data_IF_498149781604
#
_entry.id   IF_498149781604
#
_cell.length_a   1.000
_cell.length_b   1.000
_cell.length_c   1.000
_cell.angle_alpha   90.00
_cell.angle_beta   90.00
_cell.angle_gamma   90.00
#
_symmetry.space_group_name_H-M   'P 1'
#
loop_
_entity.id
_entity.type
_entity.pdbx_description
1 polymer ?
#
# COMPACT_ATOMS: atom_id res chain seq x y z
N UNK A 1 -68.56 -16.50 44.12
CA UNK A 1 -67.54 -15.20 43.21
C UNK A 1 -66.15 -15.24 43.39
N UNK A 2 -65.72 -16.75 42.90
CA UNK A 2 -64.36 -16.76 43.06
C UNK A 2 -63.75 -16.63 41.47
N UNK A 3 -62.88 -16.15 40.58
CA UNK A 3 -62.45 -15.59 39.64
C UNK A 3 -61.47 -16.94 38.92
N UNK A 4 -61.88 -17.07 37.85
CA UNK A 4 -61.65 -18.62 37.25
C UNK A 4 -59.37 -18.02 36.62
N UNK A 5 -58.85 -18.79 36.62
CA UNK A 5 -57.57 -18.65 36.46
C UNK A 5 -57.53 -18.25 34.83
N UNK A 6 -56.73 -17.43 34.58
CA UNK A 6 -56.57 -16.72 33.25
C UNK A 6 -55.73 -17.89 32.31
N UNK A 7 -56.29 -17.75 30.71
CA UNK A 7 -55.14 -18.36 29.85
C UNK A 7 -54.11 -17.86 29.75
N UNK A 8 -52.83 -18.48 30.35
CA UNK A 8 -51.63 -18.56 29.45
C UNK A 8 -51.84 -17.91 28.53
N UNK A 9 -51.11 -17.01 28.22
CA UNK A 9 -50.55 -16.30 27.01
C UNK A 9 -49.00 -16.89 26.11
N UNK A 10 -49.80 -17.68 25.63
CA UNK A 10 -48.98 -18.14 24.45
C UNK A 10 -47.77 -17.07 23.82
N UNK A 11 -46.77 -17.09 24.39
CA UNK A 11 -45.89 -16.22 23.90
C UNK A 11 -45.40 -16.76 22.48
N UNK A 12 -45.38 -16.07 21.75
CA UNK A 12 -45.48 -16.13 20.04
C UNK A 12 -44.16 -16.09 20.21
N UNK A 13 -43.51 -16.96 19.65
CA UNK A 13 -41.68 -17.06 19.60
C UNK A 13 -41.73 -15.86 18.80
N UNK A 14 -41.19 -14.44 18.75
CA UNK A 14 -40.39 -13.75 17.37
C UNK A 14 -39.77 -15.13 17.06
N UNK A 15 -39.38 -14.96 15.45
CA UNK A 15 -38.32 -15.71 14.60
C UNK A 15 -37.00 -14.88 14.86
N UNK A 16 -36.58 -15.80 15.78
CA UNK A 16 -34.80 -15.10 15.86
C UNK A 16 -34.00 -14.81 14.30
N UNK A 17 -33.49 -13.57 14.16
CA UNK A 17 -32.83 -12.97 12.86
C UNK A 17 -31.94 -14.65 12.49
N UNK A 18 -32.20 -14.87 11.74
CA UNK A 18 -31.10 -15.80 10.89
C UNK A 18 -29.88 -15.19 10.70
N UNK A 19 -28.48 -15.62 11.16
CA UNK A 19 -27.02 -15.08 11.12
C UNK A 19 -26.73 -14.84 9.18
N UNK A 20 -27.01 -13.82 8.93
CA UNK A 20 -26.46 -13.68 7.52
C UNK A 20 -25.24 -13.67 7.05
N UNK A 21 -24.51 -15.22 6.89
CA UNK A 21 -23.34 -15.45 6.81
C UNK A 21 -23.45 -15.34 5.23
N UNK A 22 -24.11 -15.32 4.42
CA UNK A 22 -24.06 -15.65 2.85
C UNK A 22 -23.35 -14.29 2.78
N UNK A 23 -23.25 -12.70 3.14
CA UNK A 23 -22.58 -11.67 2.74
C UNK A 23 -21.40 -11.54 2.90
N UNK A 24 -20.28 -12.44 3.58
CA UNK A 24 -18.92 -12.22 3.64
C UNK A 24 -18.16 -13.28 3.12
N UNK A 25 -17.28 -12.22 2.40
CA UNK A 25 -16.82 -13.42 0.96
C UNK A 25 -15.48 -14.31 1.35
N UNK A 26 -15.08 -15.15 1.26
CA UNK A 26 -14.10 -16.24 1.65
C UNK A 26 -12.93 -15.47 0.70
N UNK A 27 -11.65 -14.92 1.16
CA UNK A 27 -10.53 -14.95 0.76
C UNK A 27 -10.37 -15.28 -0.66
N UNK A 28 -10.66 -16.31 -1.04
CA UNK A 28 -10.77 -17.67 -2.63
C UNK A 28 -11.89 -16.88 -3.29
N UNK A 29 -13.00 -16.57 -2.84
CA UNK A 29 -13.75 -16.13 -3.71
C UNK A 29 -14.11 -14.96 -4.32
N UNK A 30 -14.23 -15.39 -5.87
CA UNK A 30 -14.27 -13.87 -6.55
C UNK A 30 -15.08 -12.95 -6.34
N UNK A 31 -15.19 -12.04 -6.32
CA UNK A 31 -16.34 -10.85 -6.39
C UNK A 31 -16.97 -11.03 -7.76
N UNK A 32 -17.81 -11.02 -7.67
CA UNK A 32 -18.70 -10.61 -8.91
C UNK A 32 -19.63 -9.51 -8.55
N UNK A 33 -19.52 -8.20 -9.62
CA UNK A 33 -20.12 -6.89 -9.25
C UNK A 33 -21.72 -6.78 -9.98
N UNK A 34 -22.68 -6.57 -9.11
CA UNK A 34 -24.03 -6.29 -10.18
C UNK A 34 -24.04 -5.36 -10.66
N UNK A 35 -24.79 -5.75 -11.95
CA UNK A 35 -24.40 -5.09 -13.33
C UNK A 35 -25.26 -3.84 -13.24
N UNK A 36 -25.73 -3.13 -12.26
CA UNK A 36 -25.80 -1.79 -12.39
C UNK A 36 -25.71 -1.45 -10.65
N UNK A 37 -24.70 -0.54 -10.16
CA UNK A 37 -24.23 -0.16 -8.96
C UNK A 37 -25.14 1.69 -8.86
N UNK A 38 -25.63 1.72 -8.45
CA UNK A 38 -25.97 3.05 -8.13
C UNK A 38 -25.34 3.92 -6.96
N UNK A 39 -24.75 4.84 -7.03
CA UNK A 39 -23.91 5.36 -5.84
C UNK A 39 -24.39 6.83 -5.87
N UNK A 40 -25.83 6.84 -5.24
CA UNK A 40 -26.75 8.12 -4.69
C UNK A 40 -27.19 8.30 -6.09
N UNK A 41 -27.42 9.39 -7.00
CA UNK A 41 -27.71 9.67 -8.30
C UNK A 41 -27.11 9.48 -9.30
N UNK A 42 -25.77 8.82 -8.71
CA UNK A 42 -24.91 8.12 -10.20
C UNK A 42 -25.00 7.34 -10.79
N UNK A 43 -25.59 6.80 -11.83
CA UNK A 43 -25.55 5.32 -11.97
C UNK A 43 -24.39 5.18 -13.07
N UNK A 44 -23.73 3.85 -12.09
CA UNK A 44 -22.57 3.83 -12.43
C UNK A 44 -22.53 1.97 -13.46
N UNK A 45 -22.77 2.62 -14.85
CA UNK A 45 -22.31 1.50 -15.88
C UNK A 45 -21.06 0.63 -15.69
N UNK A 46 -20.59 -1.00 -15.80
CA UNK A 46 -19.34 -1.09 -15.83
C UNK A 46 -19.09 -0.90 -17.07
N UNK A 47 -17.84 -0.52 -17.58
CA UNK A 47 -17.30 -0.19 -18.48
C UNK A 47 -16.96 -1.13 -19.43
N UNK A 48 -18.03 -1.81 -20.54
CA UNK A 48 -17.49 -3.16 -21.59
C UNK A 48 -16.25 -2.13 -21.74
N UNK A 49 -15.17 -3.36 -22.41
CA UNK A 49 -13.74 -3.13 -22.70
C UNK A 49 -13.40 -2.94 -24.17
N UNK A 50 -13.89 -1.24 -24.35
CA UNK A 50 -13.96 -0.67 -25.59
C UNK A 50 -12.25 -0.89 -25.74
N UNK A 51 -11.91 -1.40 -27.09
CA UNK A 51 -10.92 -1.49 -27.77
C UNK A 51 -10.50 -0.12 -27.81
N UNK A 52 -9.26 0.04 -26.90
CA UNK A 52 -8.80 1.48 -26.63
C UNK A 52 -8.10 1.95 -27.74
N UNK A 53 -8.78 2.96 -28.48
CA UNK A 53 -7.61 3.40 -29.90
C UNK A 53 -6.12 3.76 -30.00
N UNK A 54 -5.50 2.25 -30.60
CA UNK A 54 -4.41 2.87 -30.65
C UNK A 54 -3.75 3.71 -31.49
N UNK A 55 -3.69 5.01 -29.82
CA UNK A 55 -2.69 5.86 -30.60
C UNK A 55 -1.49 5.62 -31.35
N UNK A 56 -0.86 5.96 -31.77
CA UNK A 56 0.71 5.36 -32.73
C UNK A 56 1.30 5.19 -31.41
N UNK A 57 2.03 4.50 -30.97
CA UNK A 57 3.11 4.64 -29.90
C UNK A 57 4.56 4.90 -30.84
N UNK A 58 5.05 6.24 -30.49
CA UNK A 58 6.32 6.79 -31.42
C UNK A 58 7.00 5.64 -30.72
N UNK A 59 7.56 5.25 -31.46
CA UNK A 59 8.33 3.89 -31.87
C UNK A 59 9.89 4.98 -31.78
N UNK A 60 10.46 5.19 -30.67
CA UNK A 60 11.92 5.96 -30.27
C UNK A 60 12.82 4.67 -30.44
N UNK A 61 13.14 5.03 -32.10
CA UNK A 61 14.57 4.41 -32.55
C UNK A 61 15.40 5.55 -32.00
N UNK A 62 16.35 4.56 -31.02
CA UNK A 62 17.46 4.93 -30.54
C UNK A 62 18.87 4.86 -32.20
N UNK A 63 19.03 5.47 -32.24
CA UNK A 63 20.04 5.90 -33.47
C UNK A 63 21.59 6.32 -32.39
N UNK A 64 22.77 5.45 -32.80
CA UNK A 64 23.89 5.71 -31.94
C UNK A 64 24.65 6.76 -31.99
N UNK A 65 25.23 7.27 -30.85
CA UNK A 65 25.44 8.23 -30.26
C UNK A 65 26.82 9.41 -31.87
N UNK A 66 26.37 9.75 -32.67
CA UNK A 66 27.20 10.76 -33.67
C UNK A 66 27.39 12.11 -32.49
N UNK A 67 28.25 12.63 -31.91
CA UNK A 67 29.09 13.68 -31.57
C UNK A 67 28.22 14.35 -30.85
N UNK A 68 29.36 14.51 -29.33
CA UNK A 68 29.14 15.98 -28.49
C UNK A 68 29.05 17.26 -29.06
N UNK A 69 27.85 17.56 -29.67
CA UNK A 69 26.97 18.33 -29.70
C UNK A 69 26.41 19.15 -28.19
N UNK A 70 27.25 19.75 -27.65
CA UNK A 70 26.91 20.69 -26.23
C UNK A 70 25.52 21.28 -27.04
N UNK A 71 24.12 21.21 -26.30
CA UNK A 71 23.33 21.46 -26.83
C UNK A 71 23.34 23.18 -26.45
N UNK A 72 23.49 23.66 -27.52
CA UNK A 72 23.67 24.93 -27.93
C UNK A 72 22.29 25.25 -27.15
N UNK A 73 21.70 25.40 -26.30
CA UNK A 73 19.95 26.03 -25.69
C UNK A 73 20.20 27.04 -26.84
N UNK A 74 18.79 27.33 -27.48
CA UNK A 74 18.66 28.10 -27.83
C UNK A 74 18.27 29.19 -26.47
N UNK A 75 18.95 30.06 -26.16
CA UNK A 75 18.75 31.17 -25.17
C UNK A 75 17.20 31.76 -25.89
N UNK A 76 16.24 31.00 -25.59
CA UNK A 76 15.10 31.90 -25.55
C UNK A 76 14.75 33.05 -24.60
N UNK A 77 15.05 34.19 -25.09
CA UNK A 77 14.99 35.74 -23.76
C UNK A 77 14.39 34.84 -22.68
N UNK A 78 14.83 34.80 -21.82
CA UNK A 78 14.15 35.17 -20.43
C UNK A 78 13.65 36.03 -20.23
N UNK A 79 11.80 36.63 -20.57
CA UNK A 79 11.24 37.43 -20.82
C UNK A 79 10.87 36.73 -19.45
N UNK A 80 11.41 38.19 -18.47
CA UNK A 80 10.94 38.03 -17.39
C UNK A 80 9.38 37.69 -17.24
N UNK A 81 8.60 36.47 -16.92
CA UNK A 81 7.33 36.78 -16.54
C UNK A 81 7.73 37.17 -16.07
N UNK A 82 6.60 38.35 -15.95
CA UNK A 82 6.30 38.81 -14.27
C UNK A 82 6.36 38.18 -12.77
N UNK A 83 7.08 38.65 -12.35
CA UNK A 83 7.18 37.18 -11.24
C UNK A 83 6.54 37.61 -10.02
N UNK A 84 5.48 36.39 -10.43
CA UNK A 84 3.79 35.88 -10.04
C UNK A 84 4.30 36.54 -8.43
N UNK A 85 5.53 36.32 -7.88
CA UNK A 85 5.35 36.74 -6.23
C UNK A 85 6.98 37.87 -6.33
N UNK A 86 6.80 38.42 -5.11
CA UNK A 86 7.64 39.08 -5.10
C UNK A 86 9.05 38.76 -4.49
N UNK A 87 10.45 39.15 -4.24
CA UNK A 87 11.63 38.87 -4.07
C UNK A 87 11.64 38.06 -2.40
N UNK A 88 10.79 39.47 -1.33
CA UNK A 88 10.86 38.93 -0.36
C UNK A 88 9.97 38.17 0.15
N UNK A 89 8.75 37.94 -0.67
CA UNK A 89 7.75 36.22 -0.18
C UNK A 89 8.41 35.02 -0.12
N UNK A 90 9.08 35.12 -1.55
CA UNK A 90 9.71 33.49 -2.56
C UNK A 90 10.95 33.51 -1.53
N UNK A 91 11.59 34.99 -0.66
CA UNK A 91 12.69 34.38 -0.11
C UNK A 91 11.85 33.89 1.37
N UNK A 92 11.13 34.38 1.97
CA UNK A 92 10.19 34.03 3.14
C UNK A 92 9.75 32.90 3.03
N UNK A 93 9.43 32.41 2.16
CA UNK A 93 8.85 31.16 1.93
C UNK A 93 10.05 29.67 1.66
N UNK A 94 11.06 30.15 0.91
CA UNK A 94 11.96 29.27 1.15
C UNK A 94 13.11 29.22 2.53
N UNK A 95 13.24 30.13 3.21
CA UNK A 95 13.24 30.21 4.85
C UNK A 95 12.52 29.08 5.42
N UNK A 96 10.98 29.13 5.24
CA UNK A 96 10.28 28.40 6.09
C UNK A 96 10.15 26.89 5.43
N UNK A 97 10.61 26.17 3.81
CA UNK A 97 10.92 25.44 3.88
C UNK A 97 12.28 24.87 4.32
N UNK A 98 13.00 25.37 4.08
CA UNK A 98 14.51 25.30 4.82
C UNK A 98 14.63 25.10 6.65
N UNK A 99 13.74 25.58 7.09
CA UNK A 99 13.53 25.39 8.37
C UNK A 99 12.58 23.89 8.73
N UNK A 100 11.62 23.63 7.92
CA UNK A 100 11.04 22.79 7.81
C UNK A 100 11.78 21.06 7.13
N UNK A 101 12.62 21.41 6.21
CA UNK A 101 13.49 20.56 5.91
C UNK A 101 14.86 19.96 7.10
N UNK A 102 15.13 21.29 7.85
CA UNK A 102 16.28 20.90 8.78
C UNK A 102 15.39 20.71 9.91
N UNK A 103 14.24 20.51 10.25
CA UNK A 103 13.44 20.09 11.38
C UNK A 103 13.46 18.35 10.98
N UNK A 104 13.10 18.04 9.68
CA UNK A 104 13.23 16.64 9.65
C UNK A 104 14.86 16.07 9.40
N UNK A 105 15.56 16.80 8.98
CA UNK A 105 17.11 16.54 9.64
C UNK A 105 17.46 16.09 10.97
N UNK A 106 16.85 15.26 11.85
CA UNK A 106 17.73 14.73 12.88
C UNK A 106 18.74 14.41 13.15
N UNK A 107 20.09 15.12 14.03
CA UNK A 107 21.31 14.60 13.48
C UNK A 107 21.43 13.26 13.58
N UNK A 108 22.45 12.94 12.73
CA UNK A 108 23.09 11.01 13.06
C UNK A 108 23.32 10.61 14.44
N UNK A 109 22.88 9.72 14.99
CA UNK A 109 23.55 8.88 15.75
C UNK A 109 25.02 8.45 15.06
N UNK A 110 25.76 8.67 15.68
CA UNK A 110 27.26 7.57 15.74
C UNK A 110 27.12 6.26 14.99
N UNK A 111 28.21 5.47 14.59
CA UNK A 111 27.94 3.96 14.00
C UNK A 111 28.04 3.12 15.36
N UNK A 112 26.81 2.21 15.30
CA UNK A 112 27.09 1.05 16.58
C UNK A 112 26.07 0.19 15.09
N UNK A 113 26.72 -1.41 15.15
CA UNK A 113 27.12 -2.31 14.18
C UNK A 113 25.39 -3.39 14.41
N UNK A 114 25.29 -3.55 12.81
CA UNK A 114 23.95 -4.66 12.56
C UNK A 114 23.18 -5.69 13.09
N UNK A 115 22.11 -4.30 12.93
CA UNK A 115 20.87 -5.23 12.93
C UNK A 115 20.13 -4.98 11.61
N UNK A 116 18.90 -5.86 10.67
CA UNK A 116 18.38 -5.48 9.77
C UNK A 116 17.72 -4.63 9.68
N UNK A 117 18.34 -2.88 9.09
CA UNK A 117 17.58 -1.96 9.19
C UNK A 117 16.52 -2.12 8.28
N UNK A 118 15.57 -2.23 8.71
CA UNK A 118 14.16 -2.21 8.03
C UNK A 118 13.46 -0.55 8.19
N UNK A 119 13.36 0.33 7.75
CA UNK A 119 13.78 1.34 7.48
C UNK A 119 12.51 2.13 7.65
N UNK A 120 11.63 1.67 8.97
CA UNK A 120 10.17 1.79 9.67
C UNK A 120 11.01 2.99 10.56
N UNK A 121 12.01 3.05 10.57
CA UNK A 121 12.41 3.70 12.30
C UNK A 121 13.02 5.31 11.89
N UNK A 122 12.29 5.89 10.76
CA UNK A 122 12.11 7.34 10.08
C UNK A 122 11.22 8.13 10.80
N UNK A 123 11.08 8.24 12.26
CA UNK A 123 10.14 9.27 12.89
C UNK A 123 9.00 8.72 13.64
N UNK A 124 8.66 9.15 14.82
CA UNK A 124 7.50 8.52 15.54
C UNK A 124 6.16 8.56 15.26
N UNK A 125 5.78 7.68 13.82
CA UNK A 125 4.76 7.66 13.15
C UNK A 125 4.31 6.48 14.31
N UNK A 126 2.93 5.98 14.23
CA UNK A 126 2.15 4.82 14.58
C UNK A 126 2.79 3.66 14.16
N UNK A 127 3.31 3.79 12.69
CA UNK A 127 3.93 2.20 11.81
C UNK A 127 5.13 2.27 13.15
N UNK A 128 5.73 2.68 13.62
CA UNK A 128 7.06 2.61 14.65
C UNK A 128 6.68 2.24 15.78
N UNK A 129 5.62 2.52 16.30
CA UNK A 129 4.96 1.86 17.29
C UNK A 129 4.50 0.57 17.51
N UNK A 130 3.89 -0.10 16.31
CA UNK A 130 2.95 -1.35 15.75
C UNK A 130 4.37 -2.07 15.27
N UNK A 131 5.29 -1.70 14.68
CA UNK A 131 6.55 -2.12 14.41
C UNK A 131 6.92 -2.83 15.43
N UNK A 132 7.75 -1.82 16.81
CA UNK A 132 7.83 -2.67 17.95
C UNK A 132 6.93 -3.69 18.85
N UNK A 133 5.47 -3.00 18.91
CA UNK A 133 4.62 -4.24 18.71
C UNK A 133 4.96 -5.47 18.57
N UNK A 134 4.89 -5.60 17.13
CA UNK A 134 4.81 -6.58 16.16
C UNK A 134 6.55 -7.63 16.39
N UNK A 135 7.42 -7.25 16.61
CA UNK A 135 8.75 -7.93 16.54
C UNK A 135 8.48 -8.85 17.63
N UNK A 136 8.19 -8.71 18.97
CA UNK A 136 8.25 -10.15 19.79
C UNK A 136 7.65 -11.31 19.49
N UNK A 137 6.06 -10.79 18.31
CA UNK A 137 5.11 -11.95 18.08
C UNK A 137 5.91 -12.85 16.66
N UNK A 138 6.51 -11.76 15.44
CA UNK A 138 7.23 -12.80 14.55
C UNK A 138 8.49 -12.99 15.18
N UNK A 139 9.10 -12.70 16.28
CA UNK A 139 10.41 -13.45 16.45
C UNK A 139 9.71 -14.97 16.89
N UNK A 140 9.08 -15.37 18.14
CA UNK A 140 8.40 -16.20 18.99
C UNK A 140 7.71 -17.33 17.29
N UNK A 141 7.13 -16.74 16.25
CA UNK A 141 6.22 -17.59 15.41
C UNK A 141 7.89 -17.88 14.77
N UNK A 142 8.78 -16.87 13.99
CA UNK A 142 9.95 -17.90 13.28
C UNK A 142 10.81 -18.33 14.23
N UNK A 143 11.01 -18.18 15.68
CA UNK A 143 11.83 -19.62 16.59
C UNK A 143 11.01 -21.00 16.48
N UNK A 144 10.06 -20.91 16.68
CA UNK A 144 8.73 -21.65 16.43
C UNK A 144 8.91 -22.59 15.27
N UNK A 145 8.80 -21.84 14.01
CA UNK A 145 8.39 -22.37 12.92
C UNK A 145 9.30 -22.40 11.84
N UNK A 146 10.34 -21.73 11.87
CA UNK A 146 11.77 -21.52 10.79
C UNK A 146 12.68 -22.85 10.91
N UNK A 147 12.78 -23.22 12.02
CA UNK A 147 13.89 -24.79 12.14
C UNK A 147 12.89 -25.93 11.22
N UNK A 148 11.94 -26.11 11.26
CA UNK A 148 10.99 -26.81 10.19
C UNK A 148 10.96 -26.73 8.74
N UNK A 149 10.68 -25.43 8.47
CA UNK A 149 10.96 -24.81 7.31
C UNK A 149 12.02 -24.90 6.55
N UNK A 150 13.16 -24.74 7.59
CA UNK A 150 14.96 -24.54 6.80
C UNK A 150 14.77 -26.80 6.69
N UNK A 151 14.53 -27.32 7.77
CA UNK A 151 15.12 -28.70 7.50
C UNK A 151 14.15 -29.38 6.08
N UNK A 152 13.26 -29.29 5.86
CA UNK A 152 12.17 -29.55 4.81
C UNK A 152 13.01 -29.08 3.80
N UNK A 153 13.61 -27.49 2.99
CA UNK A 153 14.22 -27.24 2.03
C UNK A 153 15.63 -27.56 1.93
N UNK A 154 16.39 -28.26 3.16
CA UNK A 154 17.63 -28.69 3.16
C UNK A 154 17.45 -29.59 2.45
N UNK A 155 16.70 -30.45 2.88
CA UNK A 155 16.40 -32.08 2.36
C UNK A 155 16.18 -31.96 1.14
N UNK A 156 15.48 -31.18 0.52
CA UNK A 156 15.01 -30.89 -0.76
C UNK A 156 16.53 -30.83 -1.72
N UNK A 157 17.06 -29.89 -1.37
CA UNK A 157 18.20 -29.18 -2.17
C UNK A 157 19.76 -30.27 -1.92
N UNK A 158 19.60 -31.48 -0.80
CA UNK A 158 20.82 -31.99 -0.79
C UNK A 158 20.33 -33.13 -1.61
N UNK A 159 18.97 -33.72 -1.46
CA UNK A 159 18.47 -34.45 -2.33
C UNK A 159 18.71 -33.91 -4.01
N UNK A 160 18.26 -32.77 -4.32
CA UNK A 160 19.08 -32.56 -6.16
C UNK A 160 20.33 -32.64 -5.77
N UNK A 161 21.07 -31.92 -5.08
CA UNK A 161 22.47 -31.97 -5.06
C UNK A 161 22.75 -33.29 -5.51
N UNK A 162 22.29 -34.31 -4.41
CA UNK A 162 22.62 -35.71 -4.66
C UNK A 162 22.75 -36.74 -6.08
N UNK A 163 21.20 -36.02 -6.38
CA UNK A 163 20.67 -36.48 -8.09
C UNK A 163 21.64 -35.97 -9.23
N UNK A 164 22.20 -34.73 -9.25
CA UNK A 164 22.76 -33.70 -9.91
C UNK A 164 24.22 -34.24 -9.88
N UNK A 165 25.11 -34.98 -8.80
CA UNK A 165 26.38 -34.92 -8.32
C UNK A 165 26.73 -36.23 -8.83
N UNK A 166 25.80 -37.63 -8.85
CA UNK A 166 25.96 -38.70 -9.51
C UNK A 166 25.66 -38.69 -11.15
#
# INVERSE_FOLDING_TARGET
PEPAPAPIVAEEVAPEPEPVEDDVLELTDTYEAPAAESIGDLDVSPAEPEPFPAAPVSESVFAPIAEIHTPEHPSVPTTNYDSLVGDSAAASAASAFAGLAASFQKPEPAPAPRGVDLNFASGSTVEAMVAEMLRPMLKDWLDANLPGIVEEQVRKEVERIARSAG
#
